data_IF_574863192035
#
_entry.id   IF_574863192035
#
_cell.length_a   1.000
_cell.length_b   1.000
_cell.length_c   1.000
_cell.angle_alpha   90.00
_cell.angle_beta   90.00
_cell.angle_gamma   90.00
#
_symmetry.space_group_name_H-M   'P 1'
#
loop_
_entity.id
_entity.type
_entity.pdbx_description
1 polymer ?
#
# COMPACT_ATOMS: atom_id res chain seq x y z
N UNK A 1 8.83 10.11 -31.78
CA UNK A 1 7.55 10.81 -31.59
C UNK A 1 7.54 9.68 -30.08
N UNK A 2 6.93 8.47 -30.25
CA UNK A 2 6.87 7.75 -28.93
C UNK A 2 7.43 7.61 -28.00
N UNK A 3 9.14 7.77 -28.07
CA UNK A 3 9.78 7.31 -26.99
C UNK A 3 9.87 8.76 -26.37
N UNK A 4 9.77 10.05 -26.70
CA UNK A 4 9.45 11.16 -25.47
C UNK A 4 8.28 10.82 -24.70
N UNK A 5 6.61 10.05 -25.52
CA UNK A 5 6.19 10.53 -24.61
C UNK A 5 5.89 9.38 -23.79
N UNK A 6 7.12 8.12 -24.12
CA UNK A 6 6.61 6.96 -22.94
C UNK A 6 7.72 7.37 -21.56
N UNK A 7 8.81 8.40 -21.70
CA UNK A 7 9.59 8.57 -21.17
C UNK A 7 8.61 9.62 -20.03
N UNK A 8 8.31 10.57 -20.83
CA UNK A 8 6.99 11.57 -19.69
C UNK A 8 5.92 11.12 -19.13
N UNK A 9 5.67 9.78 -19.84
CA UNK A 9 4.66 9.14 -19.01
C UNK A 9 5.26 8.05 -17.69
N UNK A 10 6.48 7.97 -17.74
CA UNK A 10 6.77 7.01 -16.97
C UNK A 10 7.20 7.83 -15.97
N UNK A 11 7.52 9.22 -15.88
CA UNK A 11 8.56 9.81 -14.95
C UNK A 11 7.46 10.81 -14.01
N UNK A 12 6.02 10.91 -14.93
CA UNK A 12 4.77 11.50 -14.19
C UNK A 12 4.23 10.41 -13.43
N UNK A 13 3.96 8.93 -14.47
CA UNK A 13 4.01 7.57 -13.06
C UNK A 13 4.41 7.54 -12.11
N UNK A 14 5.82 7.33 -12.03
CA UNK A 14 6.80 7.44 -11.14
C UNK A 14 6.73 8.01 -10.08
N UNK A 15 6.30 9.30 -10.20
CA UNK A 15 5.88 10.40 -9.39
C UNK A 15 4.99 10.48 -8.98
N UNK A 16 3.78 10.10 -9.53
CA UNK A 16 2.13 9.23 -8.70
C UNK A 16 2.41 8.09 -7.75
N UNK A 17 3.57 6.99 -8.24
CA UNK A 17 3.78 5.85 -7.08
C UNK A 17 4.16 6.54 -6.28
N UNK A 18 5.01 7.14 -6.30
CA UNK A 18 6.00 7.75 -4.94
C UNK A 18 4.93 8.34 -4.01
N UNK A 19 4.12 9.01 -4.47
CA UNK A 19 3.08 10.03 -3.60
C UNK A 19 2.50 8.90 -3.32
N UNK A 20 1.34 7.86 -3.48
CA UNK A 20 0.57 6.77 -3.24
C UNK A 20 1.14 5.71 -2.58
N UNK A 21 2.34 5.34 -2.87
CA UNK A 21 3.21 4.61 -1.95
C UNK A 21 3.33 5.20 -0.36
N UNK A 22 3.73 6.44 -0.24
CA UNK A 22 4.06 7.01 0.75
C UNK A 22 2.70 7.47 1.83
N UNK A 23 1.38 8.05 0.71
CA UNK A 23 0.18 7.50 1.52
C UNK A 23 -0.29 6.29 2.15
N UNK A 24 0.01 5.20 0.96
CA UNK A 24 -0.67 3.82 1.58
C UNK A 24 0.06 3.39 2.81
N UNK A 25 1.60 3.92 2.98
CA UNK A 25 2.23 3.57 4.06
C UNK A 25 1.85 3.80 5.35
N UNK A 26 1.15 5.65 5.24
CA UNK A 26 0.67 6.21 6.42
C UNK A 26 -0.69 5.25 6.86
N UNK A 27 -1.25 4.93 5.57
CA UNK A 27 -2.60 4.13 6.25
C UNK A 27 -2.71 3.37 7.00
N UNK A 28 -1.55 2.12 6.39
CA UNK A 28 -0.86 0.85 7.24
C UNK A 28 -0.95 0.78 8.63
N UNK A 29 -0.21 2.55 8.95
CA UNK A 29 0.36 2.69 10.07
C UNK A 29 -0.76 2.56 10.90
N UNK A 30 -1.84 3.81 10.49
CA UNK A 30 -2.47 4.46 11.09
C UNK A 30 -3.65 2.97 11.39
N UNK A 31 -3.97 2.35 10.72
CA UNK A 31 -4.69 1.19 10.30
C UNK A 31 -4.29 0.37 10.99
N UNK A 32 -2.86 -0.17 11.51
CA UNK A 32 -2.28 -1.22 12.27
C UNK A 32 -2.38 -0.75 13.71
N UNK A 33 -1.95 0.54 13.91
CA UNK A 33 -2.32 1.07 15.53
C UNK A 33 -3.80 0.91 15.84
N UNK A 34 -4.81 1.55 15.02
CA UNK A 34 -6.29 1.08 15.23
C UNK A 34 -6.64 -0.38 15.60
N UNK A 35 -6.44 -1.81 14.67
CA UNK A 35 -6.59 -2.65 14.90
C UNK A 35 -6.28 -3.47 16.28
N UNK A 36 -4.70 -2.49 16.35
CA UNK A 36 -4.06 -3.26 17.82
C UNK A 36 -4.68 -2.73 19.25
N UNK A 37 -5.32 -1.37 18.97
CA UNK A 37 -5.90 -1.38 19.68
C UNK A 37 -7.59 -1.91 20.05
N UNK A 38 -8.16 -2.32 18.74
CA UNK A 38 -9.54 -2.94 18.92
C UNK A 38 -8.72 -4.57 19.50
N UNK A 39 -8.09 -4.75 19.19
CA UNK A 39 -8.15 -6.07 19.79
C UNK A 39 -7.75 -6.15 21.31
N UNK A 40 -7.00 -5.06 21.60
CA UNK A 40 -6.40 -5.40 23.06
C UNK A 40 -8.17 -4.99 23.41
N UNK A 41 -9.01 -4.04 23.43
CA UNK A 41 -10.56 -3.56 23.99
C UNK A 41 -10.80 -5.33 23.91
N UNK A 42 -10.80 -6.11 23.10
CA UNK A 42 -11.75 -7.17 22.64
C UNK A 42 -11.13 -8.32 23.57
N UNK A 43 -10.16 -8.62 24.11
CA UNK A 43 -9.01 -9.16 25.03
C UNK A 43 -9.26 -9.03 26.48
N UNK A 44 -9.19 -7.63 26.66
CA UNK A 44 -10.03 -7.17 28.12
C UNK A 44 -11.46 -7.26 28.12
N UNK A 45 -11.94 -7.03 27.30
CA UNK A 45 -13.55 -7.28 27.66
C UNK A 45 -14.00 -8.82 27.52
N UNK A 46 -13.03 -9.83 26.96
CA UNK A 46 -13.20 -10.95 27.05
C UNK A 46 -12.63 -11.49 28.27
N UNK A 47 -11.81 -11.32 29.16
CA UNK A 47 -11.74 -11.38 30.02
C UNK A 47 -12.41 -11.26 31.13
N UNK A 48 -12.73 -9.99 31.35
CA UNK A 48 -14.10 -9.54 32.47
C UNK A 48 -15.12 -10.76 31.71
N UNK A 49 -15.48 -11.17 30.59
CA UNK A 49 -16.93 -11.63 30.34
C UNK A 49 -16.46 -13.14 31.19
N UNK A 50 -15.55 -13.54 31.69
CA UNK A 50 -15.23 -15.28 32.37
C UNK A 50 -15.85 -14.58 33.68
N UNK A 51 -15.62 -13.34 34.56
CA UNK A 51 -15.88 -13.11 35.53
C UNK A 51 -17.62 -12.93 35.31
N UNK A 52 -18.36 -12.94 34.54
CA UNK A 52 -19.77 -12.09 34.59
C UNK A 52 -20.82 -13.29 33.89
N UNK A 53 -20.55 -14.53 34.08
CA UNK A 53 -21.25 -15.43 33.84
C UNK A 53 -22.85 -15.66 34.01
N UNK A 54 -22.44 -14.80 35.17
CA UNK A 54 -23.87 -15.23 36.08
C UNK A 54 -25.11 -14.44 35.87
N UNK A 55 -24.88 -13.29 34.52
CA UNK A 55 -26.10 -12.36 34.48
C UNK A 55 -26.11 -12.35 32.45
N UNK A 56 -27.66 -12.51 32.14
CA UNK A 56 -28.17 -12.37 30.79
C UNK A 56 -27.48 -11.42 29.61
N UNK A 57 -27.36 -11.51 29.01
CA UNK A 57 -28.00 -11.18 27.59
C UNK A 57 -27.06 -10.32 26.54
N UNK A 58 -26.72 -11.37 25.40
CA UNK A 58 -25.57 -10.94 24.10
C UNK A 58 -26.16 -10.23 23.84
N UNK A 59 -24.93 -8.90 23.48
CA UNK A 59 -24.84 -8.15 22.62
C UNK A 59 -23.77 -8.13 21.51
N UNK A 60 -24.01 -8.47 20.15
CA UNK A 60 -23.68 -7.86 19.01
C UNK A 60 -22.38 -7.20 19.19
N UNK A 61 -21.10 -8.29 19.20
CA UNK A 61 -19.83 -7.66 19.13
C UNK A 61 -19.84 -7.27 17.66
N UNK A 62 -20.03 -6.36 16.63
CA UNK A 62 -19.68 -5.99 16.12
C UNK A 62 -18.44 -5.87 15.58
N UNK A 63 -17.67 -6.83 14.56
CA UNK A 63 -16.37 -6.80 14.78
C UNK A 63 -16.59 -6.05 13.15
N UNK A 64 -15.22 -4.88 13.65
CA UNK A 64 -15.22 -3.66 12.88
C UNK A 64 -13.75 -3.91 11.36
N UNK A 65 -13.91 -4.20 10.59
CA UNK A 65 -13.68 -4.62 9.57
C UNK A 65 -11.96 -4.69 9.34
N UNK A 66 -11.57 -5.80 9.67
CA UNK A 66 -9.57 -6.52 9.37
C UNK A 66 -9.61 -6.28 7.87
N UNK A 67 -10.46 -5.91 7.04
CA UNK A 67 -10.41 -5.56 5.47
C UNK A 67 -9.16 -4.52 5.21
N UNK A 68 -9.14 -3.92 5.95
CA UNK A 68 -8.83 -2.16 5.60
C UNK A 68 -6.90 -2.35 5.44
N UNK A 69 -6.48 -3.24 6.21
CA UNK A 69 -5.01 -3.27 6.45
C UNK A 69 -4.29 -3.99 5.01
N UNK A 70 -4.83 -5.27 4.75
CA UNK A 70 -5.12 -6.15 3.95
C UNK A 70 -4.84 -5.27 2.45
N UNK A 71 -5.87 -4.54 1.95
CA UNK A 71 -6.20 -3.72 1.02
C UNK A 71 -5.16 -2.32 0.85
N UNK A 72 -4.74 -2.14 1.97
CA UNK A 72 -3.74 -1.42 2.30
C UNK A 72 -2.60 -1.58 1.52
N UNK A 73 -2.16 -2.69 2.38
CA UNK A 73 -0.77 -3.96 1.28
C UNK A 73 -0.95 -3.82 0.22
N UNK A 74 -2.16 -4.23 -0.46
CA UNK A 74 -2.56 -4.71 -1.83
C UNK A 74 -2.45 -3.48 -2.95
N UNK A 75 -2.61 -2.24 -2.19
CA UNK A 75 -2.25 -0.73 -3.07
C UNK A 75 -1.12 -0.47 -3.23
N UNK A 76 -0.39 -0.81 -2.08
CA UNK A 76 1.29 -0.19 -1.73
C UNK A 76 1.86 -0.98 -2.84
N UNK A 77 1.66 -2.75 -2.98
CA UNK A 77 2.80 -3.38 -3.91
C UNK A 77 2.51 -3.19 -5.05
N UNK A 78 0.77 -2.88 -5.98
CA UNK A 78 0.38 -2.21 -6.78
C UNK A 78 1.27 -1.15 -7.66
N UNK A 79 1.73 -0.44 -6.19
CA UNK A 79 2.26 1.10 -6.34
C UNK A 79 3.98 1.05 -6.82
N UNK A 80 4.54 0.04 -5.45
CA UNK A 80 5.47 -0.03 -6.06
C UNK A 80 5.79 -1.23 -7.21
N UNK A 81 5.44 -1.68 -7.80
CA UNK A 81 5.23 -2.46 -9.17
C UNK A 81 5.36 -1.79 -10.35
N UNK A 82 4.35 -0.68 -10.45
CA UNK A 82 4.27 0.61 -10.68
C UNK A 82 5.66 1.33 -11.29
N UNK A 83 6.19 1.90 -9.67
CA UNK A 83 6.74 2.39 -9.87
C UNK A 83 8.29 2.01 -10.13
N UNK A 84 8.33 0.65 -9.69
CA UNK A 84 9.40 -0.29 -10.38
C UNK A 84 9.47 -0.69 -12.38
N UNK A 85 7.94 -0.50 -12.99
CA UNK A 85 8.31 -0.62 -14.22
C UNK A 85 8.12 0.96 -15.10
N UNK A 86 7.89 1.75 -14.61
CA UNK A 86 8.17 3.24 -14.72
C UNK A 86 10.37 3.08 -14.45
N UNK A 87 10.48 2.73 -13.61
CA UNK A 87 12.01 3.26 -13.49
C UNK A 87 12.61 1.87 -14.42
N UNK A 88 11.88 0.91 -15.09
CA UNK A 88 12.83 -0.07 -16.16
C UNK A 88 12.39 0.29 -17.40
N UNK A 89 11.21 1.19 -17.94
CA UNK A 89 11.46 2.09 -18.88
C UNK A 89 12.45 3.06 -18.72
N UNK A 90 12.63 3.52 -18.17
CA UNK A 90 13.44 4.89 -17.92
C UNK A 90 15.03 4.19 -18.32
N UNK A 91 15.44 3.03 -17.60
CA UNK A 91 16.50 2.48 -18.08
C UNK A 91 16.69 2.09 -19.56
N UNK A 92 15.35 1.28 -19.81
CA UNK A 92 15.54 0.90 -21.39
C UNK A 92 15.79 1.85 -22.61
N UNK A 93 14.96 3.15 -22.35
CA UNK A 93 15.40 4.21 -22.88
C UNK A 93 16.71 4.98 -22.53
N UNK A 94 17.41 5.15 -21.30
CA UNK A 94 18.79 5.48 -21.52
C UNK A 94 19.55 4.66 -22.43
N UNK A 95 19.53 3.04 -22.11
CA UNK A 95 20.32 2.37 -22.57
C UNK A 95 20.00 2.44 -24.28
N UNK A 96 18.94 2.47 -24.73
CA UNK A 96 18.75 3.13 -26.24
C UNK A 96 19.12 4.04 -26.60
N UNK A 97 18.97 5.73 -25.69
CA UNK A 97 19.69 6.53 -26.15
C UNK A 97 21.30 6.33 -26.22
N UNK A 98 21.92 5.58 -25.78
CA UNK A 98 23.15 5.50 -25.37
C UNK A 98 23.65 4.37 -26.62
N UNK A 99 23.18 3.66 -26.78
CA UNK A 99 23.37 2.94 -28.01
C UNK A 99 22.97 3.52 -28.76
N UNK A 100 22.19 4.24 -29.23
CA UNK A 100 22.64 5.44 -30.40
C UNK A 100 23.10 6.09 -30.60
N UNK A 101 23.68 6.75 -29.65
CA UNK A 101 24.76 7.44 -29.61
C UNK A 101 26.10 6.76 -30.13
N UNK A 102 26.72 5.79 -29.63
CA UNK A 102 27.57 4.71 -29.65
C UNK A 102 27.61 4.64 -31.38
N UNK A 103 26.28 3.78 -31.85
CA UNK A 103 26.68 3.72 -32.96
C UNK A 103 26.44 5.32 -34.26
N UNK A 104 26.87 6.38 -33.78
CA UNK A 104 27.15 7.11 -34.79
C UNK A 104 28.71 7.67 -34.48
N UNK A 105 29.22 7.15 -33.72
CA UNK A 105 31.18 7.01 -34.06
C UNK A 105 31.66 6.84 -35.00
#
# INVERSE_FOLDING_TARGET
MQIQSAFGASLQGLQRASNGISEETLNINRQTTLNRQQQQQQVEAAQDQQAAQADATARPQQAAPATDVTQSLVRLEQQELSAQANVRSLRTADEMLGSIIDIRV
#
